data_IF_174325177711
#
_entry.id   IF_174325177711
#
_cell.length_a   1.000
_cell.length_b   1.000
_cell.length_c   1.000
_cell.angle_alpha   90.00
_cell.angle_beta   90.00
_cell.angle_gamma   90.00
#
_symmetry.space_group_name_H-M   'P 1'
#
loop_
_entity.id
_entity.type
_entity.pdbx_description
1 polymer ?
#
# COMPACT_ATOMS: atom_id res chain seq x y z
N UNK A 1 -0.47 22.60 15.24
CA UNK A 1 -1.60 23.44 14.99
C UNK A 1 -2.63 22.39 15.67
N UNK A 2 -3.55 22.67 16.53
CA UNK A 2 -4.72 21.77 17.27
C UNK A 2 -5.45 22.38 16.11
N UNK A 3 -6.08 21.97 14.79
CA UNK A 3 -7.54 22.20 14.58
C UNK A 3 -8.42 21.84 15.97
N UNK A 4 -9.61 22.66 15.97
CA UNK A 4 -11.04 22.19 16.72
C UNK A 4 -11.30 20.74 15.84
N UNK A 5 -12.02 20.36 16.50
CA UNK A 5 -12.52 18.79 16.33
C UNK A 5 -13.42 18.51 14.88
N UNK A 6 -14.22 19.83 14.84
CA UNK A 6 -15.00 20.25 13.80
C UNK A 6 -14.25 20.04 12.26
N UNK A 7 -13.12 20.97 12.46
CA UNK A 7 -11.99 21.38 11.09
C UNK A 7 -11.45 20.17 11.18
N UNK A 8 -11.06 19.58 12.11
CA UNK A 8 -10.49 18.26 12.01
C UNK A 8 -11.07 17.31 10.72
N UNK A 9 -12.61 16.71 11.09
CA UNK A 9 -13.27 15.72 10.53
C UNK A 9 -13.51 16.29 9.32
N UNK A 10 -14.00 17.90 8.85
CA UNK A 10 -14.30 18.28 7.54
C UNK A 10 -13.30 18.08 6.74
N UNK A 11 -11.42 18.42 7.08
CA UNK A 11 -10.46 17.96 6.41
C UNK A 11 -10.48 16.55 5.88
N UNK A 12 -10.27 15.36 6.89
CA UNK A 12 -10.31 14.11 6.95
C UNK A 12 -11.18 13.78 6.10
N UNK A 13 -12.37 14.19 5.93
CA UNK A 13 -13.74 14.06 5.29
C UNK A 13 -13.37 14.39 3.90
N UNK A 14 -13.08 15.36 3.61
CA UNK A 14 -12.31 16.09 2.11
C UNK A 14 -11.46 15.07 1.94
N UNK A 15 -10.28 14.90 2.35
CA UNK A 15 -9.27 13.84 1.94
C UNK A 15 -9.75 12.59 1.59
N UNK A 16 -10.72 12.11 2.32
CA UNK A 16 -11.32 10.50 1.75
C UNK A 16 -12.24 10.50 0.41
N UNK A 17 -13.03 11.71 0.62
CA UNK A 17 -13.93 11.82 -0.63
C UNK A 17 -12.87 11.89 -2.02
N UNK A 18 -11.62 12.89 -2.03
CA UNK A 18 -10.36 13.17 -2.71
C UNK A 18 -10.36 11.89 -3.15
N UNK A 19 -9.99 10.87 -2.03
CA UNK A 19 -9.14 9.46 -1.97
C UNK A 19 -9.85 8.88 -3.02
N UNK A 20 -11.53 8.51 -2.48
CA UNK A 20 -12.11 7.69 -3.09
C UNK A 20 -12.75 8.32 -4.75
N UNK A 21 -13.00 9.11 -4.85
CA UNK A 21 -12.94 10.05 -6.42
C UNK A 21 -11.70 9.56 -7.31
N UNK A 22 -10.24 9.76 -6.96
CA UNK A 22 -9.14 9.26 -7.53
C UNK A 22 -9.04 7.76 -7.79
N UNK A 23 -9.17 7.01 -6.64
CA UNK A 23 -10.07 5.68 -6.72
C UNK A 23 -10.56 5.24 -7.92
N UNK A 24 -11.25 5.70 -7.88
CA UNK A 24 -12.11 5.42 -8.64
C UNK A 24 -12.26 6.35 -10.24
N UNK A 25 -11.27 7.15 -10.57
CA UNK A 25 -10.98 7.37 -11.67
C UNK A 25 -9.84 6.81 -12.55
N UNK A 26 -9.08 6.29 -11.00
CA UNK A 26 -7.98 5.59 -11.68
C UNK A 26 -8.47 4.07 -11.81
N UNK A 27 -9.49 3.28 -11.67
CA UNK A 27 -10.03 2.10 -10.71
C UNK A 27 -9.07 1.27 -11.91
N UNK A 28 -8.99 1.34 -13.71
CA UNK A 28 -8.98 0.25 -14.29
C UNK A 28 -7.70 0.37 -14.43
N UNK A 29 -6.72 1.50 -14.10
CA UNK A 29 -4.88 1.05 -14.06
C UNK A 29 -4.65 0.65 -12.81
N UNK A 30 -5.30 0.32 -11.50
CA UNK A 30 -4.94 0.54 -10.97
C UNK A 30 -4.77 -0.89 -10.31
N UNK A 31 -5.74 -1.64 -10.85
CA UNK A 31 -6.04 -3.24 -10.91
C UNK A 31 -4.55 -4.34 -10.59
N UNK A 32 -3.85 -4.14 -11.48
CA UNK A 32 -2.50 -4.65 -11.51
C UNK A 32 -1.68 -4.72 -10.23
N UNK A 33 -2.02 -3.25 -9.92
CA UNK A 33 -1.31 -2.68 -8.36
C UNK A 33 -1.90 -3.77 -7.28
N UNK A 34 -2.79 -3.51 -7.48
CA UNK A 34 -4.12 -3.80 -5.85
C UNK A 34 -3.48 -5.91 -6.19
N UNK A 35 -3.98 -6.21 -7.51
CA UNK A 35 -3.42 -7.80 -7.28
C UNK A 35 -2.10 -8.21 -7.00
N UNK A 36 -1.22 -6.76 -7.32
CA UNK A 36 0.36 -7.55 -7.23
C UNK A 36 0.76 -7.28 -5.80
N UNK A 37 0.10 -6.12 -5.23
CA UNK A 37 -0.14 -6.01 -3.84
C UNK A 37 -0.35 -7.38 -3.09
N UNK A 38 -1.77 -7.58 -3.38
CA UNK A 38 -2.47 -8.77 -2.55
C UNK A 38 -1.41 -9.83 -2.64
N UNK A 39 -1.12 -10.62 -4.02
CA UNK A 39 -0.04 -11.41 -3.80
C UNK A 39 1.11 -11.19 -3.10
N UNK A 40 1.78 -9.82 -3.03
CA UNK A 40 3.13 -9.72 -2.37
C UNK A 40 2.63 -10.13 -0.74
N UNK A 41 1.58 -9.49 -0.26
CA UNK A 41 0.95 -9.91 0.96
C UNK A 41 0.99 -11.33 1.23
N UNK A 42 0.13 -12.20 0.17
CA UNK A 42 0.76 -13.64 0.30
C UNK A 42 1.66 -13.63 0.48
N UNK A 43 2.50 -14.02 -0.22
CA UNK A 43 3.67 -14.44 -0.36
C UNK A 43 4.80 -14.02 1.05
N UNK A 44 4.43 -12.59 1.43
CA UNK A 44 5.52 -12.11 2.38
C UNK A 44 5.49 -12.95 3.56
N UNK A 45 4.24 -13.84 4.24
CA UNK A 45 4.87 -14.96 5.25
C UNK A 45 5.62 -16.12 4.80
N UNK A 46 6.14 -15.92 3.32
CA UNK A 46 6.92 -17.57 2.96
C UNK A 46 8.19 -17.01 2.70
N UNK A 47 8.40 -15.60 2.48
CA UNK A 47 9.83 -15.04 2.71
C UNK A 47 10.31 -15.00 3.75
N UNK A 48 9.74 -14.50 4.64
CA UNK A 48 9.62 -14.35 6.11
C UNK A 48 10.07 -15.58 6.87
N UNK A 49 9.89 -16.64 6.77
CA UNK A 49 10.27 -18.03 6.57
C UNK A 49 11.65 -18.37 6.42
N UNK A 50 11.70 -17.95 4.96
CA UNK A 50 12.95 -18.03 4.42
C UNK A 50 14.40 -17.43 4.77
N UNK A 51 13.82 -16.22 5.13
CA UNK A 51 14.86 -15.15 5.98
C UNK A 51 14.76 -15.74 7.25
N UNK A 52 14.05 -15.92 8.40
CA UNK A 52 14.32 -16.86 9.49
C UNK A 52 15.06 -18.15 9.45
N UNK A 53 14.95 -18.50 8.20
CA UNK A 53 15.79 -20.05 7.54
C UNK A 53 17.43 -19.60 7.37
N UNK A 54 17.59 -18.30 7.33
CA UNK A 54 19.53 -17.61 7.09
C UNK A 54 19.22 -16.79 5.43
N UNK A 55 18.14 -17.30 5.03
CA UNK A 55 18.45 -16.68 2.96
C UNK A 55 18.28 -15.33 3.23
N UNK A 56 19.14 -14.16 2.66
CA UNK A 56 18.89 -12.81 2.46
C UNK A 56 17.85 -12.70 1.71
N UNK A 57 16.91 -11.41 2.32
CA UNK A 57 15.79 -11.23 2.33
C UNK A 57 15.53 -11.18 0.12
N UNK A 58 16.37 -10.65 -0.60
CA UNK A 58 16.96 -10.40 -2.03
C UNK A 58 17.01 -12.00 -2.43
N UNK A 59 17.35 -12.84 -1.90
CA UNK A 59 16.85 -14.17 -3.03
C UNK A 59 15.84 -14.57 -2.34
N UNK A 60 15.30 -14.43 -0.92
CA UNK A 60 14.10 -15.07 -0.57
C UNK A 60 13.13 -14.89 -1.53
N UNK A 61 13.35 -12.74 -1.90
CA UNK A 61 12.49 -12.66 -2.68
C UNK A 61 12.21 -13.30 -3.55
N UNK A 62 13.63 -13.20 -4.62
CA UNK A 62 13.78 -13.66 -5.97
C UNK A 62 13.21 -15.07 -6.29
N UNK A 63 13.32 -16.00 -5.45
CA UNK A 63 13.50 -17.51 -5.17
C UNK A 63 11.31 -17.46 -5.33
N UNK A 64 10.69 -17.14 -4.02
CA UNK A 64 9.24 -16.70 -4.56
C UNK A 64 8.77 -16.43 -5.53
N UNK A 65 8.94 -15.20 -5.78
CA UNK A 65 8.59 -14.77 -6.85
C UNK A 65 8.74 -14.95 -8.33
N UNK A 66 10.16 -15.39 -8.49
CA UNK A 66 10.52 -16.84 -9.66
C UNK A 66 10.25 -17.81 -9.32
N UNK A 67 9.63 -18.71 -8.36
CA UNK A 67 9.24 -19.60 -8.42
C UNK A 67 7.56 -19.84 -8.41
N UNK A 68 6.73 -18.70 -8.28
CA UNK A 68 5.50 -18.22 -8.49
C UNK A 68 4.97 -17.95 -9.86
N UNK A 69 6.27 -16.99 -10.54
CA UNK A 69 6.03 -16.82 -11.92
C UNK A 69 6.24 -17.93 -12.80
N UNK A 70 7.27 -18.81 -12.82
CA UNK A 70 7.48 -20.15 -13.01
C UNK A 70 5.60 -20.82 -12.99
N UNK A 71 5.71 -21.27 -11.88
CA UNK A 71 4.15 -22.05 -11.71
C UNK A 71 2.68 -21.13 -12.32
N UNK A 72 2.81 -19.58 -12.59
CA UNK A 72 1.45 -19.45 -12.97
C UNK A 72 1.82 -19.34 -14.72
N UNK A 73 2.98 -19.46 -15.53
CA UNK A 73 3.57 -19.65 -16.55
C UNK A 73 3.38 -20.77 -16.94
N UNK A 74 3.92 -22.32 -15.93
CA UNK A 74 3.62 -22.96 -16.74
C UNK A 74 1.96 -23.81 -16.47
N UNK A 75 0.80 -23.21 -15.41
CA UNK A 75 -0.21 -23.06 -15.45
C UNK A 75 -1.11 -22.53 -16.70
N UNK A 76 -0.42 -21.21 -16.77
CA UNK A 76 -0.93 -20.59 -18.28
C UNK A 76 -0.50 -21.80 -19.76
N UNK A 77 0.51 -22.20 -19.87
CA UNK A 77 0.88 -22.81 -20.88
C UNK A 77 0.28 -24.22 -21.06
N UNK A 78 0.13 -24.62 -19.85
CA UNK A 78 -0.65 -26.41 -19.88
C UNK A 78 -1.87 -25.90 -19.78
N UNK A 79 -2.42 -25.32 -18.34
CA UNK A 79 -3.96 -25.80 -17.75
C UNK A 79 -4.70 -24.73 -19.18
N UNK A 80 -4.15 -23.72 -19.55
CA UNK A 80 -5.05 -22.80 -20.14
C UNK A 80 -5.26 -23.85 -21.42
N UNK A 81 -4.70 -24.20 -22.09
CA UNK A 81 -4.81 -24.69 -23.63
C UNK A 81 -5.43 -26.11 -23.08
N UNK A 82 -5.04 -26.46 -22.43
CA UNK A 82 -5.87 -27.93 -21.93
C UNK A 82 -7.18 -27.55 -21.74
N UNK A 83 -7.70 -26.35 -20.80
CA UNK A 83 -8.79 -25.64 -20.93
C UNK A 83 -9.42 -25.81 -22.00
N UNK A 84 -9.15 -24.80 -22.94
CA UNK A 84 -9.40 -23.96 -24.09
C UNK A 84 -9.60 -25.38 -24.94
N UNK A 85 -9.15 -26.63 -25.33
CA UNK A 85 -9.19 -27.50 -25.84
C UNK A 85 -10.17 -28.40 -25.70
N UNK A 86 -10.26 -28.99 -23.99
CA UNK A 86 -11.27 -29.75 -23.58
C UNK A 86 -13.10 -29.13 -23.36
N UNK A 87 -13.06 -27.50 -23.48
CA UNK A 87 -13.71 -26.41 -23.54
C UNK A 87 -14.38 -26.23 -25.00
N UNK A 88 -13.39 -26.32 -25.89
CA UNK A 88 -14.38 -26.22 -27.43
C UNK A 88 -14.35 -27.79 -27.99
N UNK A 89 -13.76 -28.84 -27.64
CA UNK A 89 -13.71 -29.84 -27.56
C UNK A 89 -15.51 -30.12 -26.65
N UNK A 90 -15.84 -29.55 -25.87
CA UNK A 90 -17.19 -29.82 -24.90
C UNK A 90 -18.08 -28.99 -26.25
N UNK A 91 -17.90 -28.03 -26.79
CA UNK A 91 -18.56 -27.41 -27.55
C UNK A 91 -18.98 -27.71 -28.78
N UNK A 92 -18.09 -28.54 -29.21
CA UNK A 92 -18.04 -29.14 -31.22
C UNK A 92 -18.73 -29.83 -30.68
N UNK A 93 -18.37 -30.72 -29.54
CA UNK A 93 -19.65 -32.06 -29.01
C UNK A 93 -20.86 -32.09 -29.00
N UNK A 94 -20.91 -30.37 -28.61
CA UNK A 94 -22.60 -30.30 -27.81
C UNK A 94 -23.44 -30.63 -28.78
N UNK A 95 -23.49 -30.37 -29.89
CA UNK A 95 -24.73 -30.17 -31.49
C UNK A 95 -25.12 -31.83 -31.44
N UNK A 96 -23.95 -33.16 -31.87
CA UNK A 96 -24.22 -34.12 -31.57
C UNK A 96 -24.49 -34.54 -30.30
N UNK A 97 -24.64 -33.98 -28.91
CA UNK A 97 -24.59 -34.62 -27.88
C UNK A 97 -26.42 -34.44 -27.88
N UNK A 98 -27.10 -33.06 -28.71
CA UNK A 98 -28.11 -32.85 -28.67
C UNK A 98 -29.06 -33.45 -29.43
N UNK A 99 -28.81 -33.99 -30.69
CA UNK A 99 -28.80 -35.03 -31.92
C UNK A 99 -29.23 -36.65 -30.74
N UNK A 100 -28.07 -36.80 -30.04
CA UNK A 100 -28.41 -37.93 -29.88
C UNK A 100 -29.57 -38.33 -28.54
N UNK A 101 -29.10 -37.17 -27.81
CA UNK A 101 -30.29 -36.73 -26.74
C UNK A 101 -31.96 -36.94 -27.48
N UNK A 102 -31.83 -36.11 -28.34
CA UNK A 102 -33.51 -36.08 -29.33
C UNK A 102 -33.99 -37.45 -29.32
N UNK A 103 -32.88 -38.26 -30.39
CA UNK A 103 -33.27 -39.54 -31.02
C UNK A 103 -33.58 -40.42 -29.68
N UNK A 104 -32.50 -40.35 -28.90
CA UNK A 104 -32.98 -41.52 -27.71
C UNK A 104 -34.25 -40.90 -27.04
N UNK A 105 -34.94 -39.49 -26.78
CA UNK A 105 -36.01 -39.28 -26.14
C UNK A 105 -37.10 -40.02 -27.36
N UNK A 106 -37.52 -40.07 -28.36
CA UNK A 106 -38.13 -39.92 -29.46
C UNK A 106 -38.26 -41.44 -29.67
N UNK A 107 -36.98 -42.18 -29.65
CA UNK A 107 -37.25 -43.44 -29.26
C UNK A 107 -37.96 -44.56 -28.02
N UNK A 108 -37.95 -43.43 -27.04
CA UNK A 108 -38.27 -44.28 -26.03
C UNK A 108 -39.49 -43.67 -25.11
N UNK A 109 -39.93 -42.36 -25.52
CA UNK A 109 -41.09 -41.50 -24.81
C UNK A 109 -42.15 -40.39 -26.96
N UNK A 110 -41.89 -41.46 -27.57
CA UNK A 110 -42.92 -40.59 -28.48
C UNK A 110 -44.02 -39.99 -28.58
N UNK A 111 -44.18 -40.51 -27.67
CA UNK A 111 -45.67 -39.47 -26.83
C UNK A 111 -45.25 -37.77 -26.64
N UNK A 112 -44.05 -37.56 -26.06
CA UNK A 112 -43.91 -36.27 -25.95
C UNK A 112 -43.11 -35.69 -27.01
N UNK A 113 -43.22 -36.05 -28.69
CA UNK A 113 -42.78 -35.48 -29.80
C UNK A 113 -43.96 -35.77 -30.75
N UNK A 114 -45.36 -34.98 -30.24
CA UNK A 114 -46.41 -34.66 -31.61
C UNK A 114 -45.71 -33.80 -32.60
N UNK A 115 -45.71 -33.80 -33.70
CA UNK A 115 -45.20 -33.07 -35.01
C UNK A 115 -45.35 -31.59 -34.76
N UNK A 116 -43.89 -31.21 -34.77
CA UNK A 116 -44.73 -29.56 -34.21
C UNK A 116 -44.64 -29.28 -33.03
N UNK A 117 -44.65 -30.28 -32.01
CA UNK A 117 -44.96 -29.89 -30.45
C UNK A 117 -43.80 -29.30 -29.65
N UNK A 118 -44.04 -28.78 -28.38
CA UNK A 118 -43.34 -28.07 -27.80
C UNK A 118 -41.91 -28.45 -27.24
N UNK A 119 -42.06 -30.13 -27.39
CA UNK A 119 -40.19 -30.10 -27.15
C UNK A 119 -39.47 -29.83 -28.74
N UNK A 120 -39.80 -29.94 -29.60
CA UNK A 120 -38.88 -29.88 -30.81
C UNK A 120 -38.79 -28.50 -30.81
N UNK A 121 -39.37 -27.24 -30.63
CA UNK A 121 -39.14 -26.21 -30.78
C UNK A 121 -38.17 -26.07 -29.20
N UNK A 122 -38.68 -26.37 -27.75
CA UNK A 122 -37.55 -26.02 -26.91
C UNK A 122 -36.19 -26.36 -27.26
N UNK A 123 -36.24 -27.68 -28.34
CA UNK A 123 -34.65 -28.36 -28.79
C UNK A 123 -34.16 -27.29 -29.52
N UNK A 124 -35.10 -27.08 -30.19
CA UNK A 124 -34.45 -25.72 -31.48
C UNK A 124 -33.76 -25.23 -30.98
N UNK A 125 -34.24 -24.35 -29.67
CA UNK A 125 -34.02 -22.94 -28.91
C UNK A 125 -33.16 -22.54 -28.25
N UNK A 126 -32.86 -24.66 -27.84
CA UNK A 126 -31.76 -24.93 -26.77
C UNK A 126 -30.47 -24.59 -27.89
N UNK A 127 -30.71 -25.37 -28.61
CA UNK A 127 -29.63 -25.50 -29.97
C UNK A 127 -29.03 -24.25 -30.33
N UNK A 128 -29.78 -23.39 -30.57
CA UNK A 128 -29.94 -22.01 -31.25
C UNK A 128 -29.33 -21.03 -29.88
N UNK A 129 -29.90 -21.34 -28.72
CA UNK A 129 -29.27 -20.76 -27.77
C UNK A 129 -27.89 -20.74 -27.00
N UNK A 130 -27.60 -22.27 -27.26
CA UNK A 130 -26.67 -22.48 -27.21
C UNK A 130 -25.48 -22.15 -27.77
N UNK A 131 -25.51 -22.59 -29.02
CA UNK A 131 -24.99 -22.15 -30.41
C UNK A 131 -24.67 -20.41 -30.44
N UNK A 132 -25.82 -19.30 -30.04
CA UNK A 132 -25.61 -18.36 -30.14
C UNK A 132 -24.43 -17.82 -29.05
N UNK A 133 -25.05 -18.60 -27.66
CA UNK A 133 -24.16 -18.51 -26.64
C UNK A 133 -22.44 -18.23 -26.67
N UNK A 134 -22.39 -19.46 -27.17
CA UNK A 134 -20.98 -20.10 -27.75
C UNK A 134 -20.27 -18.93 -28.31
N UNK A 135 -21.10 -18.54 -29.81
CA UNK A 135 -20.40 -17.70 -30.34
C UNK A 135 -20.14 -16.12 -29.73
N UNK A 136 -20.85 -15.88 -29.46
CA UNK A 136 -20.70 -14.94 -28.44
C UNK A 136 -19.53 -15.05 -27.19
N UNK A 137 -19.07 -15.75 -26.43
CA UNK A 137 -18.25 -15.87 -25.97
C UNK A 137 -16.86 -16.21 -26.50
N UNK A 138 -16.96 -16.91 -27.38
CA UNK A 138 -15.76 -16.99 -28.36
C UNK A 138 -15.36 -16.03 -28.82
N UNK A 139 -16.32 -15.66 -29.73
CA UNK A 139 -16.24 -14.23 -30.22
C UNK A 139 -15.51 -12.79 -29.23
N UNK A 140 -16.42 -12.81 -27.99
CA UNK A 140 -15.32 -11.72 -26.83
C UNK A 140 -14.32 -12.12 -26.24
N UNK A 141 -14.12 -13.24 -26.25
CA UNK A 141 -12.42 -13.74 -26.00
C UNK A 141 -11.61 -13.73 -27.10
N UNK A 142 -12.13 -13.93 -28.20
CA UNK A 142 -10.69 -13.77 -29.37
C UNK A 142 -11.13 -12.17 -29.81
N UNK A 143 -12.10 -11.54 -30.11
CA UNK A 143 -12.56 -10.54 -30.47
C UNK A 143 -11.97 -9.06 -29.63
N UNK A 144 -12.06 -9.88 -28.39
CA UNK A 144 -11.42 -8.44 -27.25
C UNK A 144 -9.72 -7.85 -27.43
N UNK A 145 -9.30 -7.60 -28.52
CA UNK A 145 -7.95 -7.01 -28.80
C UNK A 145 -7.03 -5.94 -27.21
N UNK A 146 -8.95 -5.87 -26.39
CA UNK A 146 -8.56 -4.68 -25.30
C UNK A 146 -8.50 -5.71 -23.89
N UNK A 147 -9.22 -6.66 -24.39
CA UNK A 147 -9.22 -8.01 -23.30
C UNK A 147 -8.15 -8.54 -23.06
N UNK A 148 -7.51 -8.95 -24.37
CA UNK A 148 -5.64 -9.58 -24.43
C UNK A 148 -5.10 -8.69 -23.63
N UNK A 149 -5.17 -7.48 -24.30
CA UNK A 149 -3.74 -6.42 -24.12
C UNK A 149 -3.90 -5.97 -22.48
N UNK A 150 -5.47 -6.02 -22.01
CA UNK A 150 -5.60 -5.84 -20.84
C UNK A 150 -5.06 -6.84 -19.43
N UNK A 151 -5.05 -8.20 -19.72
CA UNK A 151 -4.95 -9.44 -19.44
C UNK A 151 -2.70 -9.71 -19.09
N UNK A 152 -2.90 -9.26 -20.70
CA UNK A 152 -1.00 -9.12 -20.45
C UNK A 152 -0.63 -8.08 -19.55
N UNK A 153 -1.38 -7.34 -19.39
CA UNK A 153 -0.85 -5.74 -18.81
C UNK A 153 -1.01 -6.55 -17.51
N UNK A 154 -1.79 -7.24 -16.55
CA UNK A 154 -2.33 -7.83 -15.46
C UNK A 154 -1.14 -9.03 -15.19
N UNK A 155 -0.77 -9.45 -16.16
CA UNK A 155 0.19 -11.36 -16.22
C UNK A 155 1.48 -9.75 -16.16
N UNK A 156 1.80 -9.16 -16.77
CA UNK A 156 3.40 -8.54 -16.65
C UNK A 156 3.31 -7.57 -15.49
N UNK A 157 2.41 -6.87 -15.14
CA UNK A 157 2.56 -5.94 -14.38
C UNK A 157 2.29 -6.12 -12.90
N UNK A 158 1.34 -7.16 -12.51
CA UNK A 158 0.95 -7.92 -10.80
C UNK A 158 2.42 -8.41 -10.79
N UNK A 159 2.90 -9.43 -11.36
CA UNK A 159 4.25 -10.17 -10.62
C UNK A 159 5.43 -8.87 -10.57
N UNK A 160 5.94 -8.06 -11.19
CA UNK A 160 6.42 -6.65 -10.95
C UNK A 160 6.57 -6.21 -9.62
N UNK A 161 5.07 -6.13 -9.95
CA UNK A 161 4.73 -4.92 -8.16
C UNK A 161 4.80 -5.99 -7.09
N UNK A 162 4.66 -6.85 -7.34
CA UNK A 162 4.49 -8.36 -6.44
C UNK A 162 5.95 -8.24 -5.75
N UNK A 163 6.80 -8.26 -7.00
CA UNK A 163 8.55 -8.73 -6.38
C UNK A 163 9.17 -7.09 -6.18
N UNK A 164 8.44 -5.81 -6.27
CA UNK A 164 8.74 -4.71 -5.72
C UNK A 164 8.41 -4.98 -4.04
N UNK A 165 7.17 -4.97 -4.32
CA UNK A 165 6.29 -4.86 -3.08
C UNK A 165 6.78 -5.76 -2.02
N UNK A 166 7.40 -7.18 -1.98
CA UNK A 166 7.84 -7.85 -1.10
C UNK A 166 8.94 -7.51 -0.80
N UNK A 167 9.66 -7.22 -1.70
CA UNK A 167 11.34 -6.14 -1.80
C UNK A 167 11.22 -5.08 -0.34
N UNK A 168 10.54 -4.56 -0.53
CA UNK A 168 10.17 -3.04 -0.19
C UNK A 168 9.44 -3.07 1.02
N UNK A 169 8.71 -4.39 1.24
CA UNK A 169 7.82 -4.44 2.39
C UNK A 169 7.80 -3.89 4.23
N UNK A 170 8.99 -4.39 4.38
CA UNK A 170 9.42 -3.98 6.04
C UNK A 170 9.35 -2.43 6.10
N UNK A 171 9.77 -1.84 4.77
CA UNK A 171 10.68 -0.86 5.46
C UNK A 171 9.24 0.49 4.74
N UNK A 172 8.65 -0.22 3.56
CA UNK A 172 7.40 0.57 3.73
C UNK A 172 6.60 0.62 4.58
N UNK A 173 6.16 -0.58 5.37
CA UNK A 173 5.58 -0.52 6.74
C UNK A 173 5.95 0.33 7.72
N UNK A 174 7.38 0.23 8.01
CA UNK A 174 8.16 1.37 9.04
C UNK A 174 8.09 2.82 8.79
N UNK A 175 8.15 3.11 7.31
CA UNK A 175 7.93 4.32 6.83
C UNK A 175 6.53 4.22 6.92
N UNK A 176 5.11 4.15 6.93
CA UNK A 176 3.70 4.14 6.79
C UNK A 176 3.46 4.17 8.50
N UNK A 177 4.82 3.43 9.43
CA UNK A 177 4.45 3.15 11.10
C UNK A 177 5.02 4.81 11.40
N UNK A 178 5.82 5.51 10.97
CA UNK A 178 6.60 6.59 10.93
C UNK A 178 5.49 7.56 11.13
N UNK A 179 4.66 7.52 10.29
CA UNK A 179 3.84 8.93 9.82
C UNK A 179 2.39 8.72 10.77
N UNK A 180 2.34 8.38 11.47
CA UNK A 180 0.89 7.75 12.26
C UNK A 180 0.91 8.72 13.35
N UNK A 181 -0.32 9.28 13.74
CA UNK A 181 -0.08 10.37 14.24
C UNK A 181 0.04 9.45 16.39
N UNK A 182 1.06 9.90 17.08
CA UNK A 182 1.44 9.76 18.02
C UNK A 182 0.21 9.65 18.84
N UNK A 183 -0.28 10.26 19.32
CA UNK A 183 -1.76 10.01 20.22
C UNK A 183 -2.93 8.59 20.10
N UNK A 184 -2.78 8.39 18.71
CA UNK A 184 -3.70 7.00 18.30
C UNK A 184 -2.81 6.03 17.94
N UNK A 185 -1.71 5.76 18.02
CA UNK A 185 -0.78 4.88 17.42
C UNK A 185 -1.13 3.45 17.79
N UNK A 186 -1.54 3.43 19.19
CA UNK A 186 -1.76 1.91 19.76
C UNK A 186 -2.99 1.43 18.88
N UNK A 187 -3.96 2.22 18.65
CA UNK A 187 -5.45 2.27 18.21
C UNK A 187 -5.02 2.25 16.54
N UNK A 188 -4.33 2.73 15.77
CA UNK A 188 -4.13 2.62 14.84
C UNK A 188 -3.60 0.99 14.35
N UNK A 189 -2.28 0.54 15.15
CA UNK A 189 -1.72 -0.50 15.62
C UNK A 189 -2.21 -1.72 15.65
N UNK A 190 -3.55 -1.63 16.53
CA UNK A 190 -4.38 -2.87 16.84
C UNK A 190 -5.61 -2.58 15.82
N UNK A 191 -5.90 -1.61 14.94
CA UNK A 191 -6.56 -1.96 13.82
C UNK A 191 -5.95 -2.27 12.81
N UNK A 192 -4.50 -1.96 12.56
CA UNK A 192 -4.21 -2.46 11.21
C UNK A 192 -3.86 -4.08 11.42
N UNK A 193 -3.45 -4.45 12.67
CA UNK A 193 -3.79 -6.21 12.82
C UNK A 193 -4.79 -6.93 13.29
N UNK A 194 -6.17 -6.55 13.47
CA UNK A 194 -7.27 -7.04 13.27
C UNK A 194 -7.12 -6.80 11.38
N UNK A 195 -7.20 -6.01 10.59
CA UNK A 195 -6.97 -6.21 9.33
C UNK A 195 -6.23 -7.54 8.76
N UNK A 196 -5.28 -7.15 9.76
CA UNK A 196 -3.97 -8.28 8.94
C UNK A 196 -4.80 -9.67 9.04
N UNK A 197 -4.98 -10.14 10.64
CA UNK A 197 -5.57 -11.17 10.85
C UNK A 197 -6.64 -11.75 10.06
N UNK A 198 -7.73 -10.99 10.07
CA UNK A 198 -9.11 -11.31 8.77
C UNK A 198 -8.65 -11.55 7.61
N UNK A 199 -8.04 -10.43 7.19
CA UNK A 199 -7.22 -10.66 5.52
C UNK A 199 -6.61 -12.37 5.39
N UNK A 200 -5.72 -12.31 6.05
CA UNK A 200 -4.43 -13.41 6.50
C UNK A 200 -5.24 -14.87 6.99
N UNK A 201 -6.39 -14.75 7.63
CA UNK A 201 -6.91 -15.87 8.11
C UNK A 201 -7.90 -16.39 7.01
N UNK A 202 -8.80 -15.97 6.61
CA UNK A 202 -9.51 -15.79 5.16
C UNK A 202 -8.66 -16.57 4.50
N UNK A 203 -7.42 -15.85 3.53
CA UNK A 203 -7.15 -16.66 2.16
C UNK A 203 -6.58 -17.63 2.57
N UNK A 204 -6.02 -17.76 4.13
CA UNK A 204 -5.38 -19.35 4.22
C UNK A 204 -6.31 -20.54 4.56
N UNK A 205 -7.40 -19.89 5.15
CA UNK A 205 -8.59 -20.99 5.05
C UNK A 205 -9.12 -20.94 4.03
N UNK A 206 -9.52 -20.23 2.94
CA UNK A 206 -10.00 -20.48 1.52
C UNK A 206 -9.02 -21.52 0.56
N UNK A 207 -7.48 -20.68 0.95
CA UNK A 207 -6.72 -21.96 -0.16
C UNK A 207 -7.05 -23.52 0.61
N UNK A 208 -6.90 -23.60 1.78
CA UNK A 208 -7.41 -25.32 2.25
C UNK A 208 -8.47 -25.67 1.73
N UNK A 209 -9.68 -24.88 1.87
CA UNK A 209 -11.07 -25.26 1.27
C UNK A 209 -10.82 -25.42 -0.05
N UNK A 210 -10.50 -24.79 -1.07
CA UNK A 210 -10.10 -24.43 -2.75
C UNK A 210 -9.38 -26.34 -2.33
N UNK A 211 -8.94 -26.53 -2.01
CA UNK A 211 -7.91 -27.72 -1.99
C UNK A 211 -8.38 -29.17 -1.61
N UNK A 212 -9.34 -29.33 -0.45
CA UNK A 212 -10.30 -29.69 -0.46
C UNK A 212 -11.41 -30.28 -1.20
N UNK A 213 -11.77 -29.13 -1.89
CA UNK A 213 -13.20 -28.94 -2.68
C UNK A 213 -12.39 -29.59 -4.14
N UNK A 214 -11.05 -29.42 -4.76
CA UNK A 214 -10.42 -29.51 -5.82
C UNK A 214 -10.16 -31.39 -5.79
N UNK A 215 -9.79 -31.64 -5.14
CA UNK A 215 -9.78 -33.24 -4.60
C UNK A 215 -11.35 -34.03 -4.15
N UNK A 216 -12.19 -33.49 -3.91
CA UNK A 216 -13.10 -34.10 -3.65
C UNK A 216 -14.17 -34.46 -4.79
N UNK A 217 -14.25 -33.19 -5.57
CA UNK A 217 -15.27 -33.11 -6.98
C UNK A 217 -14.38 -33.45 -7.92
N UNK A 218 -13.05 -33.84 -8.12
CA UNK A 218 -12.08 -34.32 -9.17
C UNK A 218 -12.05 -35.92 -8.84
N UNK A 219 -12.25 -36.48 -7.78
CA UNK A 219 -12.07 -38.07 -7.50
C UNK A 219 -13.64 -38.14 -7.56
N UNK A 220 -14.76 -37.72 -6.75
CA UNK A 220 -16.01 -37.99 -6.77
C UNK A 220 -16.34 -37.76 -8.02
N UNK A 221 -15.95 -37.08 -9.11
CA UNK A 221 -16.50 -37.04 -10.74
C UNK A 221 -15.79 -38.62 -11.11
N UNK A 222 -14.75 -38.34 -11.23
CA UNK A 222 -13.97 -39.32 -11.91
C UNK A 222 -14.34 -40.78 -11.31
N UNK A 223 -14.84 -41.16 -10.04
CA UNK A 223 -15.57 -42.13 -9.73
C UNK A 223 -16.59 -42.29 -10.07
N UNK A 224 -17.59 -41.48 -10.55
CA UNK A 224 -18.20 -41.94 -11.45
C UNK A 224 -18.25 -42.12 -13.38
N UNK A 225 -17.14 -42.21 -13.25
CA UNK A 225 -16.75 -42.20 -14.53
C UNK A 225 -17.03 -40.96 -15.56
N UNK A 226 -17.49 -39.62 -14.81
CA UNK A 226 -17.79 -38.56 -15.92
C UNK A 226 -16.42 -38.06 -16.75
N UNK A 227 -16.80 -38.04 -18.57
CA UNK A 227 -15.75 -37.32 -18.78
C UNK A 227 -15.30 -36.18 -18.43
N UNK A 228 -14.19 -35.77 -18.64
CA UNK A 228 -13.16 -34.43 -18.41
C UNK A 228 -13.33 -34.12 -16.34
N UNK A 229 -13.81 -35.58 -15.76
CA UNK A 229 -14.91 -34.97 -14.53
C UNK A 229 -13.33 -34.51 -13.29
N UNK A 230 -12.28 -34.28 -13.54
CA UNK A 230 -11.07 -33.87 -12.80
C UNK A 230 -10.96 -32.20 -12.96
N UNK A 231 -10.99 -32.28 -14.79
CA UNK A 231 -10.92 -30.98 -15.25
C UNK A 231 -12.05 -30.02 -14.56
N UNK A 232 -13.48 -30.84 -14.29
CA UNK A 232 -14.52 -30.05 -14.19
C UNK A 232 -14.54 -30.07 -12.52
N UNK A 233 -13.73 -30.33 -11.70
CA UNK A 233 -13.58 -30.44 -10.39
C UNK A 233 -13.24 -29.90 -9.74
N UNK A 234 -11.49 -29.58 -10.28
CA UNK A 234 -10.42 -28.57 -10.20
C UNK A 234 -10.83 -27.12 -10.64
N UNK A 235 -11.67 -26.72 -11.91
CA UNK A 235 -12.20 -25.52 -12.41
C UNK A 235 -13.68 -24.98 -11.20
N UNK A 236 -14.37 -26.35 -10.94
CA UNK A 236 -15.36 -25.78 -9.69
C UNK A 236 -14.21 -25.06 -8.52
N UNK A 237 -14.19 -25.73 -8.69
CA UNK A 237 -13.14 -26.15 -6.51
C UNK A 237 -12.52 -24.10 -6.74
N UNK A 238 -11.43 -23.96 -8.11
CA UNK A 238 -11.04 -23.25 -8.01
C UNK A 238 -11.88 -21.71 -8.16
N UNK A 239 -13.20 -21.79 -8.96
CA UNK A 239 -14.10 -21.23 -8.85
C UNK A 239 -15.17 -20.50 -7.54
N UNK A 240 -14.79 -21.69 -6.78
CA UNK A 240 -15.17 -21.75 -5.63
C UNK A 240 -14.48 -20.83 -4.46
N UNK A 241 -13.44 -20.23 -5.02
CA UNK A 241 -12.99 -18.70 -4.35
C UNK A 241 -13.86 -17.52 -4.12
N UNK A 242 -14.71 -17.41 -5.26
CA UNK A 242 -15.47 -16.72 -5.10
C UNK A 242 -17.33 -17.55 -4.26
N UNK A 243 -17.92 -17.14 -3.13
CA UNK A 243 -18.98 -18.37 -2.52
C UNK A 243 -19.88 -18.61 -3.58
N UNK A 244 -20.07 -19.77 -3.66
CA UNK A 244 -21.73 -20.47 -4.41
C UNK A 244 -21.23 -20.48 -5.84
N UNK A 245 -20.38 -19.79 -6.44
CA UNK A 245 -19.71 -19.50 -8.04
C UNK A 245 -19.22 -21.26 -9.03
N UNK A 246 -18.43 -21.29 -7.81
CA UNK A 246 -17.72 -23.03 -8.08
C UNK A 246 -18.65 -23.73 -8.35
N UNK A 247 -19.62 -23.78 -7.21
CA UNK A 247 -20.77 -25.14 -7.15
C UNK A 247 -21.74 -24.84 -8.31
N UNK A 248 -22.32 -23.72 -8.26
CA UNK A 248 -23.45 -23.59 -9.52
C UNK A 248 -22.81 -23.54 -11.03
N UNK A 249 -21.16 -23.06 -10.79
CA UNK A 249 -20.54 -23.18 -12.13
C UNK A 249 -20.62 -24.63 -12.62
N UNK A 250 -19.02 -24.89 -11.75
CA UNK A 250 -19.39 -26.69 -11.76
C UNK A 250 -20.54 -27.80 -11.76
N UNK A 251 -21.82 -27.31 -10.86
CA UNK A 251 -22.95 -28.22 -11.19
C UNK A 251 -23.36 -27.72 -12.55
N UNK A 252 -23.60 -27.08 -13.40
CA UNK A 252 -24.28 -27.07 -14.17
C UNK A 252 -23.77 -27.68 -15.26
N UNK A 253 -22.25 -27.30 -15.33
CA UNK A 253 -21.79 -27.71 -16.86
C UNK A 253 -21.50 -29.49 -16.23
N UNK A 254 -21.24 -29.56 -15.26
CA UNK A 254 -21.25 -31.56 -14.84
C UNK A 254 -22.75 -32.24 -15.23
N UNK A 255 -23.72 -31.68 -14.54
CA UNK A 255 -25.00 -31.97 -15.30
C UNK A 255 -25.50 -32.12 -16.34
N UNK A 256 -25.18 -30.99 -16.68
CA UNK A 256 -25.17 -31.04 -18.46
C UNK A 256 -23.99 -32.52 -19.01
N UNK A 257 -22.88 -32.29 -18.63
CA UNK A 257 -22.46 -33.47 -19.21
C UNK A 257 -22.76 -34.45 -18.57
N UNK A 258 -23.21 -34.94 -17.70
CA UNK A 258 -23.69 -36.13 -16.88
C UNK A 258 -25.04 -36.57 -17.60
N UNK A 259 -25.86 -35.45 -18.42
CA UNK A 259 -27.33 -36.00 -18.18
C UNK A 259 -26.73 -36.61 -19.93
N UNK A 260 -26.38 -35.95 -21.03
CA UNK A 260 -25.65 -36.78 -22.23
C UNK A 260 -24.65 -37.59 -22.27
N UNK A 261 -23.84 -37.80 -21.12
CA UNK A 261 -22.81 -38.92 -21.33
C UNK A 261 -23.66 -40.20 -20.62
N UNK A 262 -24.38 -40.33 -20.03
CA UNK A 262 -25.28 -41.41 -18.78
C UNK A 262 -26.53 -41.07 -19.34
N UNK A 263 -27.22 -41.12 -20.85
CA UNK A 263 -28.64 -40.97 -20.81
C UNK A 263 -29.11 -41.86 -20.93
N UNK A 264 -29.93 -42.45 -20.06
CA UNK A 264 -30.75 -43.79 -19.80
C UNK A 264 -30.49 -44.58 -18.15
N UNK A 265 -29.11 -43.67 -17.91
CA UNK A 265 -28.68 -44.01 -16.00
C UNK A 265 -28.61 -43.30 -15.23
N UNK A 266 -30.13 -43.09 -14.76
CA UNK A 266 -30.27 -42.12 -14.01
C UNK A 266 -29.81 -41.92 -12.60
N UNK A 267 -28.90 -43.43 -12.26
CA UNK A 267 -28.07 -43.30 -10.51
C UNK A 267 -27.47 -42.57 -11.20
N UNK A 268 -26.65 -42.54 -12.56
CA UNK A 268 -25.09 -41.51 -12.68
C UNK A 268 -25.55 -40.21 -12.70
N UNK A 269 -26.47 -39.59 -13.24
CA UNK A 269 -26.88 -38.26 -12.88
C UNK A 269 -26.84 -38.12 -11.84
N UNK A 270 -27.87 -38.72 -11.17
CA UNK A 270 -28.19 -38.47 -9.36
C UNK A 270 -26.96 -38.36 -8.77
N UNK A 271 -26.00 -39.10 -8.89
CA UNK A 271 -24.77 -39.25 -8.38
C UNK A 271 -23.90 -37.98 -8.81
N UNK A 272 -23.88 -37.07 -9.60
CA UNK A 272 -23.18 -36.50 -10.15
C UNK A 272 -23.56 -34.76 -9.26
N UNK A 273 -25.16 -35.05 -9.75
CA UNK A 273 -26.14 -33.94 -8.36
C UNK A 273 -25.52 -33.70 -7.45
N UNK A 274 -25.63 -35.63 -6.77
CA UNK A 274 -25.69 -35.74 -5.23
C UNK A 274 -24.05 -35.11 -4.96
N UNK A 275 -23.30 -35.38 -5.46
CA UNK A 275 -21.48 -35.03 -5.41
C UNK A 275 -21.54 -33.34 -5.23
N UNK A 276 -22.55 -32.46 -6.15
CA UNK A 276 -22.29 -31.24 -5.98
C UNK A 276 -23.13 -30.67 -4.87
N UNK A 277 -24.43 -31.63 -4.62
CA UNK A 277 -25.38 -31.18 -3.43
C UNK A 277 -24.61 -31.60 -1.87
N UNK A 278 -23.74 -32.68 -1.97
CA UNK A 278 -22.62 -32.52 -0.67
C UNK A 278 -21.99 -32.15 -0.77
N UNK A 279 -20.55 -31.97 -1.62
CA UNK A 279 -19.66 -30.89 -1.84
C UNK A 279 -20.28 -29.33 -1.26
N UNK A 280 -21.74 -28.54 -1.66
CA UNK A 280 -22.11 -27.40 -1.20
C UNK A 280 -22.49 -27.71 0.30
N UNK A 281 -23.26 -28.78 0.54
CA UNK A 281 -23.46 -29.05 2.26
C UNK A 281 -21.74 -29.08 2.93
N UNK A 282 -20.81 -29.65 2.37
CA UNK A 282 -19.28 -30.03 2.95
C UNK A 282 -19.10 -28.64 3.00
N UNK A 283 -19.14 -27.57 2.22
CA UNK A 283 -18.70 -26.20 1.79
C UNK A 283 -19.08 -25.67 2.70
N UNK A 284 -20.35 -25.05 3.02
CA UNK A 284 -21.34 -24.44 3.58
C UNK A 284 -21.47 -24.90 5.37
N UNK A 285 -21.76 -26.29 5.55
CA UNK A 285 -21.89 -26.33 6.93
C UNK A 285 -20.80 -26.68 7.51
N UNK A 286 -19.72 -27.16 6.92
CA UNK A 286 -18.47 -27.78 7.52
C UNK A 286 -16.91 -27.06 7.32
N UNK A 287 -16.77 -26.89 6.12
CA UNK A 287 -15.43 -26.03 5.99
C UNK A 287 -15.27 -24.70 5.73
N UNK A 288 -16.46 -24.29 5.27
CA UNK A 288 -16.53 -22.66 5.76
C UNK A 288 -16.94 -22.25 7.21
N UNK A 289 -17.72 -22.36 8.27
CA UNK A 289 -17.29 -22.12 9.59
C UNK A 289 -16.24 -22.69 10.26
N UNK A 290 -15.99 -24.07 10.19
CA UNK A 290 -14.82 -24.25 10.76
C UNK A 290 -13.04 -24.00 10.28
N UNK A 291 -13.40 -23.49 8.68
CA UNK A 291 -12.00 -23.34 8.73
C UNK A 291 -11.54 -22.01 8.05
N UNK A 292 -12.77 -21.12 7.87
CA UNK A 292 -12.46 -19.82 7.52
C UNK A 292 -14.03 -18.64 8.32
N UNK A 293 -14.81 -18.94 9.30
CA UNK A 293 -16.19 -18.79 9.70
C UNK A 293 -15.45 -17.62 10.64
N UNK A 294 -14.40 -18.06 11.20
CA UNK A 294 -13.61 -17.28 12.52
C UNK A 294 -13.08 -16.25 12.06
N UNK A 295 -12.24 -15.86 10.81
CA UNK A 295 -11.36 -14.82 11.04
C UNK A 295 -12.28 -13.59 9.47
N UNK A 296 -13.74 -13.82 8.96
CA UNK A 296 -14.19 -12.62 8.35
C UNK A 296 -14.85 -12.08 9.17
N UNK A 297 -15.81 -12.72 10.19
CA UNK A 297 -16.75 -12.42 11.26
C UNK A 297 -17.91 -11.46 10.03
N UNK A 298 -18.03 -11.38 8.83
CA UNK A 298 -19.31 -10.36 8.51
C UNK A 298 -20.41 -11.65 8.41
N UNK A 299 -21.68 -10.49 8.34
CA UNK A 299 -22.84 -11.01 7.96
C UNK A 299 -23.20 -11.34 6.93
N UNK A 300 -23.63 -12.44 6.09
CA UNK A 300 -23.87 -12.70 5.08
C UNK A 300 -24.40 -11.46 3.62
N UNK A 301 -25.05 -10.73 4.25
CA UNK A 301 -25.93 -9.10 3.84
C UNK A 301 -24.18 -8.59 3.39
N UNK A 302 -23.43 -8.38 3.85
CA UNK A 302 -22.26 -7.52 3.79
C UNK A 302 -21.26 -8.27 2.91
N UNK A 303 -21.36 -9.39 2.87
CA UNK A 303 -20.86 -10.25 1.58
C UNK A 303 -21.26 -9.99 0.31
N UNK A 304 -22.56 -10.41 0.50
CA UNK A 304 -23.20 -9.59 -1.07
C UNK A 304 -22.84 -8.97 -1.32
N UNK A 305 -22.93 -7.64 -0.43
CA UNK A 305 -22.96 -6.55 -0.77
C UNK A 305 -21.61 -6.17 -1.03
N UNK A 306 -20.58 -6.62 -0.63
CA UNK A 306 -18.63 -6.47 -0.72
C UNK A 306 -18.71 -7.25 -2.24
N UNK A 307 -19.36 -8.34 -2.78
CA UNK A 307 -19.13 -8.69 -4.17
C UNK A 307 -19.88 -8.04 -5.20
N UNK A 308 -20.83 -7.40 -4.86
CA UNK A 308 -21.94 -6.51 -5.46
C UNK A 308 -20.69 -5.05 -6.15
N UNK A 309 -20.68 -4.56 -4.61
CA UNK A 309 -19.72 -2.84 -4.89
C UNK A 309 -18.09 -3.44 -5.82
N UNK A 310 -17.80 -4.04 -4.92
CA UNK A 310 -16.33 -4.60 -5.65
C UNK A 310 -15.95 -5.48 -7.39
N UNK A 311 -17.20 -6.12 -7.09
CA UNK A 311 -17.17 -6.54 -8.55
C UNK A 311 -18.01 -5.91 -9.55
N UNK A 312 -18.76 -5.10 -9.21
CA UNK A 312 -19.13 -3.57 -10.32
C UNK A 312 -18.23 -2.57 -10.25
N UNK A 313 -17.47 -2.51 -9.23
CA UNK A 313 -16.34 -1.41 -9.54
C UNK A 313 -14.93 -1.58 -10.12
N UNK A 314 -14.61 -3.15 -9.59
CA UNK A 314 -13.25 -3.77 -10.51
C UNK A 314 -13.54 -5.07 -10.96
N UNK A 315 -14.55 -5.11 -11.97
CA UNK A 315 -14.95 -6.17 -12.47
C UNK A 315 -14.47 -7.59 -11.75
N UNK A 316 -13.75 -8.64 -12.55
CA UNK A 316 -13.76 -9.73 -11.61
C UNK A 316 -12.93 -10.21 -11.07
N UNK A 317 -11.45 -9.02 -11.08
CA UNK A 317 -10.44 -9.00 -9.92
C UNK A 317 -11.34 -8.17 -8.52
N UNK A 318 -12.12 -7.03 -8.58
CA UNK A 318 -12.94 -7.06 -7.65
C UNK A 318 -13.58 -8.05 -6.29
N UNK A 319 -14.39 -8.81 -7.46
CA UNK A 319 -14.94 -10.45 -7.23
C UNK A 319 -14.14 -11.06 -6.28
N UNK A 320 -12.92 -11.21 -6.71
CA UNK A 320 -11.88 -11.78 -6.09
C UNK A 320 -11.25 -11.46 -4.68
N UNK A 321 -11.06 -9.91 -4.75
CA UNK A 321 -10.42 -9.32 -3.18
C UNK A 321 -11.67 -8.83 -2.58
N UNK A 322 -12.98 -8.97 -3.09
CA UNK A 322 -14.19 -8.33 -2.44
C UNK A 322 -14.54 -8.61 -0.94
N UNK A 323 -14.14 -10.42 -0.65
CA UNK A 323 -14.18 -10.65 0.93
C UNK A 323 -13.32 -9.82 1.74
N UNK A 324 -11.91 -10.08 1.45
CA UNK A 324 -10.77 -10.15 2.25
C UNK A 324 -11.05 -8.10 2.47
N UNK A 325 -11.79 -7.36 1.44
CA UNK A 325 -11.67 -5.65 1.93
C UNK A 325 -12.85 -5.50 2.01
N UNK A 326 -14.20 -6.60 2.24
CA UNK A 326 -15.44 -6.14 2.62
C UNK A 326 -14.95 -6.17 4.39
N UNK A 327 -14.17 -7.26 4.57
CA UNK A 327 -13.27 -7.67 5.81
C UNK A 327 -12.52 -6.71 6.44
N UNK A 328 -11.92 -5.71 6.06
CA UNK A 328 -11.03 -4.23 6.27
C UNK A 328 -11.92 -3.13 6.71
N UNK A 329 -12.75 -3.37 5.75
CA UNK A 329 -14.09 -2.02 5.83
C UNK A 329 -14.68 -2.43 7.07
N UNK A 330 -14.98 -3.80 7.58
CA UNK A 330 -15.80 -4.39 8.21
C UNK A 330 -15.29 -4.20 10.10
N UNK A 331 -14.11 -3.96 9.48
CA UNK A 331 -13.24 -4.01 11.10
C UNK A 331 -13.23 -2.70 11.71
N UNK A 332 -13.16 -1.37 10.40
CA UNK A 332 -13.37 0.41 10.51
C UNK A 332 -14.45 0.67 10.82
N UNK A 333 -15.43 0.21 10.01
CA UNK A 333 -16.85 0.15 10.66
C UNK A 333 -17.35 -0.14 11.96
N UNK A 334 -16.76 -1.43 12.21
CA UNK A 334 -16.91 -1.52 13.59
C UNK A 334 -16.25 -1.05 14.67
N UNK A 335 -14.81 -0.16 14.84
CA UNK A 335 -14.43 0.12 15.20
C UNK A 335 -14.99 2.10 15.26
N UNK A 336 -16.05 2.39 14.19
CA UNK A 336 -16.47 3.92 14.08
C UNK A 336 -17.14 3.63 14.64
N UNK A 337 -18.15 2.54 14.65
CA UNK A 337 -19.61 2.94 15.42
C UNK A 337 -19.53 3.10 17.07
N UNK A 338 -18.11 2.02 17.42
CA UNK A 338 -18.16 1.74 18.73
C UNK A 338 -17.73 2.78 19.02
N UNK A 339 -16.76 3.82 18.68
CA UNK A 339 -16.29 5.29 18.95
C UNK A 339 -17.35 6.24 18.60
N UNK A 340 -18.49 6.26 17.95
CA UNK A 340 -19.57 7.02 18.14
C UNK A 340 -20.63 6.48 18.96
N UNK A 341 -20.81 5.29 19.93
CA UNK A 341 -21.50 5.20 20.84
C UNK A 341 -21.01 5.73 21.97
N UNK A 342 -19.72 6.10 22.00
CA UNK A 342 -19.05 6.91 23.10
C UNK A 342 -18.60 8.02 23.11
N UNK A 343 -19.11 8.92 21.56
CA UNK A 343 -19.24 10.31 21.15
C UNK A 343 -20.24 10.86 22.29
N UNK A 344 -19.64 12.45 22.65
CA UNK A 344 -20.83 13.40 22.96
C UNK A 344 -21.92 13.28 21.86
N UNK A 345 -21.90 12.94 20.47
CA UNK A 345 -22.90 12.96 19.99
C UNK A 345 -24.04 11.91 19.97
N UNK A 346 -24.01 11.06 20.63
CA UNK A 346 -24.28 10.16 20.65
C UNK A 346 -25.02 9.70 22.28
N UNK A 347 -24.54 10.59 23.33
CA UNK A 347 -24.38 10.14 25.02
C UNK A 347 -25.22 11.54 24.89
N UNK A 348 -25.51 12.69 24.00
CA UNK A 348 -25.84 13.95 24.36
C UNK A 348 -25.16 14.85 25.35
N UNK A 349 -24.18 14.52 25.68
CA UNK A 349 -23.24 15.00 26.99
C UNK A 349 -22.70 15.89 26.18
N UNK A 350 -22.95 17.10 27.07
CA UNK A 350 -22.09 18.47 26.75
C UNK A 350 -20.59 17.95 26.56
N UNK A 351 -19.92 18.85 25.36
CA UNK A 351 -17.96 18.24 25.15
C UNK A 351 -17.93 18.80 26.60
N UNK A 352 -16.68 17.67 26.96
CA UNK A 352 -15.98 18.21 28.19
C UNK A 352 -15.55 19.55 28.27
N UNK A 353 -15.64 20.81 29.14
CA UNK A 353 -14.90 22.59 28.59
C UNK A 353 -14.03 21.92 28.74
N UNK A 354 -13.09 22.58 27.10
CA UNK A 354 -11.88 22.74 27.89
C UNK A 354 -10.86 22.81 28.68
N UNK A 355 -10.28 22.13 29.69
CA UNK A 355 -9.85 22.06 30.61
C UNK A 355 -8.55 23.46 31.00
N UNK A 356 -9.07 24.54 31.36
CA UNK A 356 -8.80 25.98 31.55
C UNK A 356 -6.98 26.12 31.31
N UNK A 357 -6.26 26.45 30.23
CA UNK A 357 -4.98 26.45 30.00
C UNK A 357 -4.47 27.08 31.59
N UNK A 358 -3.71 26.50 32.92
CA UNK A 358 -3.30 27.25 33.65
C UNK A 358 -2.87 28.00 33.38
N UNK A 359 -3.42 29.68 34.03
CA UNK A 359 -3.29 31.02 33.59
C UNK A 359 -2.26 30.79 34.87
N UNK A 360 -0.80 31.06 34.29
CA UNK A 360 0.39 31.26 35.35
C UNK A 360 -0.02 32.70 35.75
N UNK A 361 -0.35 32.92 37.04
CA UNK A 361 -1.01 33.75 37.77
C UNK A 361 0.70 34.77 38.23
N UNK A 362 0.95 35.33 37.68
CA UNK A 362 2.28 35.92 38.72
C UNK A 362 1.78 36.11 39.78
N UNK A 363 2.28 35.28 40.93
CA UNK A 363 2.20 35.54 42.45
C UNK A 363 3.16 36.78 42.24
N UNK A 364 3.98 37.57 41.79
CA UNK A 364 4.36 38.12 41.98
C UNK A 364 4.19 39.86 41.20
N UNK A 365 4.32 40.89 41.92
CA UNK A 365 3.32 42.35 41.68
C UNK A 365 3.96 42.28 39.61
N UNK A 366 3.07 42.86 39.82
CA UNK A 366 2.97 43.45 38.07
C UNK A 366 3.88 43.99 37.52
N UNK A 367 5.01 42.73 36.23
CA UNK A 367 5.64 43.69 35.38
C UNK A 367 7.27 43.20 36.41
N UNK A 368 7.31 41.76 37.53
CA UNK A 368 8.42 41.16 37.80
C UNK A 368 8.73 40.34 36.52
N UNK A 369 8.46 39.37 35.70
CA UNK A 369 8.43 38.77 35.21
C UNK A 369 9.32 39.47 33.64
N UNK A 370 8.55 40.74 33.32
CA UNK A 370 9.16 41.80 32.23
C UNK A 370 10.66 42.31 32.12
N UNK A 371 10.72 42.39 33.76
CA UNK A 371 11.85 42.81 34.21
C UNK A 371 12.97 42.28 34.44
N UNK A 372 12.92 40.80 34.77
CA UNK A 372 13.44 39.38 34.63
C UNK A 372 14.04 39.17 32.86
N UNK A 373 13.28 39.34 32.15
CA UNK A 373 12.95 38.92 30.76
C UNK A 373 14.05 39.95 30.15
N UNK A 374 13.63 41.27 30.86
CA UNK A 374 14.73 42.43 30.36
C UNK A 374 15.98 42.14 30.77
N UNK A 375 16.29 41.79 31.86
CA UNK A 375 17.79 41.99 32.34
C UNK A 375 18.47 40.74 32.05
N UNK A 376 17.59 39.61 31.77
CA UNK A 376 18.15 38.47 31.57
C UNK A 376 18.70 38.66 29.90
N UNK A 377 17.76 39.44 28.80
CA UNK A 377 18.21 39.64 27.43
C UNK A 377 19.75 40.23 27.66
N UNK A 378 19.81 41.69 28.38
CA UNK A 378 20.99 42.43 28.61
C UNK A 378 21.82 41.66 29.03
N UNK A 379 22.03 40.53 29.67
CA UNK A 379 23.47 40.17 30.20
C UNK A 379 23.98 39.21 29.07
N UNK A 380 22.45 38.65 28.49
CA UNK A 380 23.31 37.46 27.13
C UNK A 380 23.97 37.97 26.50
N UNK A 381 22.91 39.62 26.16
CA UNK A 381 23.69 40.05 25.08
C UNK A 381 25.10 40.79 25.05
N UNK A 382 25.19 41.53 26.41
CA UNK A 382 26.74 41.80 26.77
C UNK A 382 27.74 40.70 27.07
N UNK A 383 27.32 39.14 27.07
CA UNK A 383 27.91 37.83 27.29
C UNK A 383 28.61 37.65 25.81
N UNK A 384 27.71 37.45 24.93
CA UNK A 384 27.68 37.35 23.32
C UNK A 384 28.50 38.56 22.46
N UNK A 385 28.71 39.89 23.35
CA UNK A 385 29.73 41.01 22.90
C UNK A 385 30.87 40.53 23.49
N UNK A 386 31.18 40.66 24.39
CA UNK A 386 32.49 40.03 24.76
C UNK A 386 32.92 38.48 24.48
N UNK A 387 32.88 37.88 24.30
CA UNK A 387 32.58 36.57 23.45
C UNK A 387 33.05 37.09 21.94
N UNK A 388 33.22 37.87 21.19
CA UNK A 388 32.93 38.51 20.27
C UNK A 388 34.31 39.07 19.84
N UNK A 389 34.57 39.60 21.33
CA UNK A 389 35.52 40.42 21.40
C UNK A 389 36.79 39.70 21.56
N UNK A 390 36.84 38.51 22.26
CA UNK A 390 37.94 38.12 22.81
C UNK A 390 38.21 37.17 21.09
N UNK A 391 37.29 36.41 20.61
CA UNK A 391 37.72 35.70 19.31
C UNK A 391 38.50 36.99 18.15
N UNK A 392 37.50 37.96 18.11
CA UNK A 392 38.29 38.94 17.11
C UNK A 392 40.32 38.99 17.63
N UNK A 393 39.89 39.46 18.99
CA UNK A 393 41.80 39.48 19.67
C UNK A 393 42.61 38.07 19.53
N UNK A 394 41.71 37.34 19.29
CA UNK A 394 42.76 35.90 19.17
C UNK A 394 42.92 35.66 17.76
N UNK A 395 41.95 36.14 16.50
CA UNK A 395 42.44 35.82 15.27
C UNK A 395 42.94 37.45 15.17
N UNK A 396 43.25 38.65 15.43
CA UNK A 396 44.33 39.17 15.10
C UNK A 396 45.51 38.80 15.94
N UNK A 397 45.57 38.18 16.91
CA UNK A 397 47.07 37.70 17.30
C UNK A 397 47.43 36.36 16.39
N UNK A 398 46.83 35.36 16.29
CA UNK A 398 46.90 34.55 15.02
C UNK A 398 47.61 35.07 14.00
N UNK A 399 46.63 36.28 13.29
CA UNK A 399 47.01 36.67 12.21
C UNK A 399 48.78 37.84 12.59
N UNK A 400 48.83 38.13 13.36
CA UNK A 400 50.34 38.55 13.64
C UNK A 400 51.55 37.86 13.60
N UNK A 401 51.04 36.57 14.33
CA UNK A 401 52.16 35.76 14.41
C UNK A 401 52.55 34.87 13.33
N UNK A 402 51.36 34.69 12.35
CA UNK A 402 51.78 34.66 11.03
C UNK A 402 52.42 35.35 10.17
N UNK A 403 52.15 36.74 10.14
CA UNK A 403 53.04 37.80 9.06
C UNK A 403 54.15 37.75 10.03
N UNK A 404 54.49 37.71 11.28
CA UNK A 404 55.97 37.35 11.85
C UNK A 404 56.55 36.53 11.08
N UNK A 405 55.96 35.48 11.21
CA UNK A 405 56.66 34.14 10.82
C UNK A 405 57.19 34.05 9.30
N UNK A 406 56.48 34.79 8.38
CA UNK A 406 57.10 35.11 6.99
C UNK A 406 57.71 36.39 6.76
N UNK A 407 58.42 36.93 7.39
CA UNK A 407 58.87 38.09 7.37
C UNK A 407 60.74 37.79 8.37
N UNK A 408 60.61 36.39 9.06
CA UNK A 408 61.98 36.35 9.31
C UNK A 408 62.17 37.57 10.66
N UNK A 409 61.18 38.24 10.97
CA UNK A 409 61.57 39.31 12.23
C UNK A 409 61.14 38.83 13.71
N UNK A 410 62.30 39.63 14.45
CA UNK A 410 62.27 38.95 15.97
C UNK A 410 60.75 39.34 16.23
N UNK A 411 59.99 38.62 17.36
CA UNK A 411 58.83 39.10 18.02
C UNK A 411 59.14 39.98 19.03
N UNK A 412 59.24 41.49 18.22
CA UNK A 412 58.30 42.87 19.27
C UNK A 412 57.00 42.39 19.36
N UNK A 413 56.71 42.47 20.82
CA UNK A 413 55.44 42.05 21.67
C UNK A 413 54.83 43.11 20.91
N UNK A 414 54.14 43.09 20.07
CA UNK A 414 52.77 44.09 19.38
C UNK A 414 51.90 44.00 20.46
N UNK A 415 51.40 44.91 20.80
CA UNK A 415 49.93 44.97 21.98
C UNK A 415 48.94 45.69 20.97
N UNK A 416 48.22 44.73 20.75
CA UNK A 416 46.93 45.05 19.42
C UNK A 416 45.58 45.52 20.40
N UNK A 417 45.35 46.86 20.36
CA UNK A 417 44.22 47.71 20.46
C UNK A 417 42.85 47.64 19.59
N UNK A 418 42.25 47.02 19.61
CA UNK A 418 40.97 46.90 18.91
C UNK A 418 39.62 48.02 19.36
N UNK A 419 39.86 49.03 18.96
CA UNK A 419 38.95 50.34 19.48
C UNK A 419 37.38 50.16 18.77
N UNK A 420 36.68 49.99 19.20
CA UNK A 420 35.13 49.77 18.40
C UNK A 420 34.71 51.72 18.59
N UNK A 421 34.22 51.90 17.51
CA UNK A 421 33.28 53.34 17.80
C UNK A 421 32.06 53.70 18.89
N UNK A 422 32.09 54.09 19.82
CA UNK A 422 30.55 53.98 20.59
C UNK A 422 29.19 53.99 19.71
N UNK A 423 28.85 53.22 19.86
CA UNK A 423 27.97 53.23 18.77
C UNK A 423 26.55 53.46 19.77
N UNK A 424 25.94 54.92 19.53
CA UNK A 424 25.00 55.97 20.06
C UNK A 424 23.70 55.10 19.89
N UNK A 425 22.87 55.15 20.41
CA UNK A 425 21.24 54.44 19.98
C UNK A 425 20.44 55.44 19.55
N UNK A 426 21.13 55.68 17.96
CA UNK A 426 20.41 56.75 17.29
C UNK A 426 20.71 55.91 15.51
N UNK A 427 18.95 55.02 15.23
CA UNK A 427 18.70 54.82 14.18
C UNK A 427 19.87 55.00 12.50
N UNK A 428 20.28 54.16 12.14
CA UNK A 428 20.97 54.27 10.86
C UNK A 428 21.75 52.95 10.77
N UNK A 429 21.14 52.13 9.84
CA UNK A 429 22.01 51.27 9.15
C UNK A 429 23.44 51.54 8.80
N UNK A 430 24.10 51.93 9.81
CA UNK A 430 26.07 51.61 9.30
C UNK A 430 26.94 50.62 9.85
N UNK A 431 27.18 50.06 8.97
CA UNK A 431 28.51 48.84 9.07
C UNK A 431 29.34 49.78 9.99
N UNK A 432 30.20 49.39 11.25
CA UNK A 432 31.56 49.86 11.79
C UNK A 432 31.84 48.87 11.71
N UNK A 433 33.44 48.75 11.00
CA UNK A 433 34.28 48.02 10.80
C UNK A 433 35.38 48.67 12.04
N UNK A 434 35.79 47.70 12.84
CA UNK A 434 36.60 47.81 13.87
C UNK A 434 38.30 48.47 13.14
N UNK A 435 39.13 49.35 13.82
CA UNK A 435 40.44 50.22 13.50
C UNK A 435 41.41 49.33 14.41
N UNK A 436 42.34 48.74 13.75
CA UNK A 436 43.55 48.34 14.29
C UNK A 436 44.43 49.25 14.01
N UNK A 437 45.16 49.15 14.97
CA UNK A 437 46.70 50.30 15.06
C UNK A 437 47.60 49.24 15.69
N UNK A 438 49.15 48.91 15.18
CA UNK A 438 50.30 48.36 15.14
C UNK A 438 50.52 49.82 16.02
N UNK A 439 51.49 49.64 17.14
CA UNK A 439 52.87 50.42 17.16
C UNK A 439 53.89 49.72 17.02
N UNK A 440 55.00 50.63 16.59
CA UNK A 440 56.31 50.06 16.37
C UNK A 440 57.24 50.38 17.57
N UNK A 441 58.02 49.20 18.09
CA UNK A 441 58.62 49.75 19.43
C UNK A 441 60.09 50.35 18.90
N UNK A 442 60.33 50.72 20.01
CA UNK A 442 61.45 52.12 20.23
C UNK A 442 62.95 51.13 19.56
N UNK A 443 63.96 51.72 19.13
CA UNK A 443 64.80 51.50 18.63
C UNK A 443 65.62 52.00 20.22
N UNK A 444 66.85 51.36 20.75
CA UNK A 444 67.89 51.62 21.78
C UNK A 444 68.84 52.80 22.14
N UNK A 445 68.50 53.40 20.44
CA UNK A 445 69.07 54.77 20.43
C UNK A 445 68.76 56.06 20.17
N UNK A 446 68.95 56.96 21.05
CA UNK A 446 67.53 57.83 21.62
C UNK A 446 67.34 58.95 20.31
N UNK A 447 67.05 58.60 19.32
CA UNK A 447 66.71 59.88 18.40
C UNK A 447 65.46 59.92 17.91
N UNK A 448 64.46 61.50 17.85
CA UNK A 448 63.27 61.33 17.86
C UNK A 448 63.16 62.01 16.36
N UNK A 449 62.59 61.41 15.62
CA UNK A 449 61.81 61.84 13.98
C UNK A 449 61.19 62.51 13.73
N UNK A 450 61.27 64.03 14.22
CA UNK A 450 60.76 65.19 13.65
C UNK A 450 61.66 65.65 13.04
N UNK A 451 61.81 64.85 11.41
CA UNK A 451 62.31 65.67 10.61
C UNK A 451 62.22 64.96 9.05
N UNK A 452 61.29 65.96 8.10
CA UNK A 452 60.46 65.78 7.05
C UNK A 452 61.27 65.82 6.03
N UNK A 453 62.48 64.47 5.63
CA UNK A 453 63.40 64.41 4.55
C UNK A 453 63.61 62.95 4.29
N UNK A 454 62.98 61.30 3.97
CA UNK A 454 63.53 60.41 3.50
C UNK A 454 62.90 59.60 2.87
N UNK A 455 62.31 59.88 1.41
CA UNK A 455 61.50 58.91 0.40
C UNK A 455 62.82 57.93 0.40
N UNK A 456 62.52 56.77 1.34
CA UNK A 456 62.35 55.67 1.00
C UNK A 456 62.56 54.59 2.66
N UNK A 457 61.41 54.50 2.40
CA UNK A 457 60.83 53.51 3.47
C UNK A 457 59.84 52.42 3.40
N UNK A 458 60.22 50.94 3.89
CA UNK A 458 60.00 50.01 3.36
C UNK A 458 58.50 49.90 3.64
N UNK A 459 56.95 49.43 2.68
CA UNK A 459 55.87 49.52 3.02
C UNK A 459 55.06 49.08 4.37
N UNK A 460 54.88 50.19 4.92
CA UNK A 460 53.78 49.45 5.73
C UNK A 460 52.80 48.66 5.57
N UNK A 461 52.89 47.62 6.61
CA UNK A 461 51.90 46.36 6.98
C UNK A 461 50.37 46.94 6.58
N UNK A 462 50.05 47.79 6.86
CA UNK A 462 48.12 48.99 6.02
C UNK A 462 48.36 48.89 4.46
N UNK A 463 49.56 48.95 4.09
CA UNK A 463 48.80 48.69 2.43
C UNK A 463 49.11 47.63 2.16
N UNK A 464 49.51 46.50 2.63
CA UNK A 464 49.27 45.23 2.25
C UNK A 464 48.10 44.64 2.53
N UNK A 465 47.07 45.19 3.11
CA UNK A 465 45.93 44.35 3.86
C UNK A 465 45.21 44.95 2.59
N UNK A 466 45.15 45.99 2.44
CA UNK A 466 44.17 46.28 1.57
C UNK A 466 44.16 46.44 -0.36
N UNK A 467 44.79 46.05 -0.55
CA UNK A 467 45.41 45.30 -2.17
C UNK A 467 44.95 43.87 -2.20
N UNK A 468 45.34 42.57 -0.43
CA UNK A 468 44.95 41.26 -0.65
C UNK A 468 43.03 41.24 -0.71
N UNK A 469 42.73 41.92 -0.94
CA UNK A 469 40.95 42.36 -0.38
C UNK A 469 39.79 42.64 -2.18
N UNK A 470 41.15 43.03 -3.00
CA UNK A 470 40.32 42.60 -4.16
C UNK A 470 40.81 42.01 -5.30
N UNK A 471 40.99 40.71 -5.10
CA UNK A 471 41.03 39.48 -5.43
C UNK A 471 39.70 38.57 -5.10
#
# INVERSE_FOLDING_TARGET
MRFAGSKQAIWWGAVALVLVLVLWLLGGAIMPFLLGMSIAYLLDPVVDRLERAGVSRVLAVVLITGLAVLALTTALVWLVPLLIRQGTQLVETTPAMIDRLQAVVQSRYPQLFPDGGFVDNALQQARTTVAASMGTIVGTVMGSINGVIGFVMVLVIAPVVAFYMLLDWDRMVRRIDALLPRPHLDTLRGLARQIDDSISGFVRGQAVVILILAVFYSVGLALVGLPFGIVIGVSAASLSFIPYVGTLVGGVISIGVALFSFWGEPAQIIAVAGIFVAGQMLEGNYLQPKIVGGQVGLHPVWLMLALSVFGTLFGFVGLLVAVPLGAAVGVIVRYSVDRYKVSPLYTGAEAPAPVPTPTLVELAPRGTVARRVATAQRTHDEAMREARIESARDEAHIAAVEAAAEDGAQIAMAEVEVKWPDASPALGTGHSHPRVRTWGGRTPDGTDPQDPEERNAPRTAAEIIEDGRRG
#
